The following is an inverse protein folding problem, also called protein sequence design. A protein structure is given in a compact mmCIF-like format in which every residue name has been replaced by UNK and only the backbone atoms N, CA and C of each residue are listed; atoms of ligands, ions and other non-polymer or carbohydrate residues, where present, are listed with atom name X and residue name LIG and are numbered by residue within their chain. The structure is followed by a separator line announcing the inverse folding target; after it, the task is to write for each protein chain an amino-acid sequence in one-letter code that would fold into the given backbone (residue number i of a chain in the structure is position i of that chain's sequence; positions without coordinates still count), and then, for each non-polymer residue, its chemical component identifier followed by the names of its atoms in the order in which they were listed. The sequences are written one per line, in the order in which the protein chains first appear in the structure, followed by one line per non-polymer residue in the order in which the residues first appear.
data_IF_710723276148
#
_entry.id   IF_710723276148
#
_cell.length_a   1.000
_cell.length_b   1.000
_cell.length_c   1.000
_cell.angle_alpha   90.00
_cell.angle_beta   90.00
_cell.angle_gamma   90.00
#
_symmetry.space_group_name_H-M   'P 1'
#
loop_
_entity.id
_entity.type
_entity.pdbx_description
1 polymer ?
#
# COMPACT_ATOMS: atom_id res chain seq x y z
N UNK A 1 -27.54 -50.43 27.70
CA UNK A 1 -26.64 -49.37 27.55
C UNK A 1 -25.50 -49.07 28.56
N UNK A 2 -24.77 -48.49 28.35
CA UNK A 2 -22.92 -48.19 28.64
C UNK A 2 -22.67 -47.28 29.85
N UNK A 3 -22.18 -47.27 30.89
CA UNK A 3 -22.09 -45.92 32.17
C UNK A 3 -21.34 -44.92 30.93
N UNK A 4 -20.89 -44.18 31.48
CA UNK A 4 -19.86 -43.39 32.66
C UNK A 4 -20.58 -42.30 33.66
N UNK A 5 -19.88 -41.53 34.91
CA UNK A 5 -20.32 -40.49 35.54
C UNK A 5 -18.94 -40.30 35.97
N UNK A 6 -19.37 -38.92 36.36
CA UNK A 6 -18.07 -37.86 37.52
C UNK A 6 -17.06 -37.63 36.10
N UNK A 7 -16.71 -36.24 36.80
CA UNK A 7 -15.05 -35.92 36.01
C UNK A 7 -15.08 -34.14 36.24
N UNK A 8 -15.40 -33.35 36.93
CA UNK A 8 -15.29 -31.69 37.06
C UNK A 8 -14.18 -31.85 38.20
N UNK A 9 -12.69 -31.24 37.72
CA UNK A 9 -11.70 -31.32 38.77
C UNK A 9 -11.17 -29.42 38.68
N UNK A 10 -11.69 -29.19 39.50
CA UNK A 10 -11.29 -27.55 40.07
C UNK A 10 -9.60 -27.20 40.30
N UNK A 11 -8.70 -26.98 39.52
CA UNK A 11 -7.27 -27.39 39.69
C UNK A 11 -6.71 -25.08 40.34
N UNK A 12 -6.72 -25.76 41.59
CA UNK A 12 -6.40 -24.32 42.92
C UNK A 12 -5.25 -24.83 43.01
N UNK A 13 -4.26 -24.19 42.49
CA UNK A 13 -2.77 -23.90 43.13
C UNK A 13 -2.60 -22.63 43.57
N UNK A 14 -1.89 -22.37 45.12
CA UNK A 14 -1.56 -21.09 45.19
C UNK A 14 -0.20 -21.65 45.01
N UNK A 15 0.83 -20.36 44.49
CA UNK A 15 1.66 -20.14 45.09
C UNK A 15 2.37 -18.84 46.31
N UNK A 16 2.76 -19.11 46.70
CA UNK A 16 3.16 -17.68 47.63
C UNK A 16 4.11 -16.38 47.16
N UNK A 17 4.17 -15.49 47.59
CA UNK A 17 5.31 -14.24 47.87
C UNK A 17 6.06 -14.54 49.38
N UNK A 18 7.05 -14.75 49.53
CA UNK A 18 8.75 -14.15 49.78
C UNK A 18 9.07 -13.39 49.90
N UNK A 19 9.51 -12.78 51.15
CA UNK A 19 10.54 -11.75 50.76
C UNK A 19 11.05 -11.29 52.51
N UNK A 20 12.81 -11.48 52.19
CA UNK A 20 13.84 -11.03 53.58
C UNK A 20 15.08 -11.21 52.74
N UNK A 21 15.79 -10.59 52.88
CA UNK A 21 16.34 -8.99 53.72
C UNK A 21 17.18 -10.14 54.98
N UNK A 22 18.41 -9.88 55.11
CA UNK A 22 19.26 -9.43 55.67
C UNK A 22 21.03 -9.82 55.39
N UNK A 23 22.05 -8.85 56.37
CA UNK A 23 23.14 -9.11 55.82
C UNK A 23 24.03 -10.23 56.72
N UNK A 24 25.35 -10.92 56.65
CA UNK A 24 25.83 -9.91 57.30
C UNK A 24 27.84 -10.51 57.37
N UNK A 25 29.16 -10.02 57.88
CA UNK A 25 30.18 -9.46 57.45
C UNK A 25 30.83 -10.87 57.68
N UNK A 26 32.55 -10.69 57.79
CA UNK A 26 33.86 -11.13 58.21
C UNK A 26 34.56 -13.00 57.80
N UNK A 27 35.53 -13.47 57.78
CA UNK A 27 36.60 -12.79 57.91
C UNK A 27 38.06 -13.84 57.95
N UNK A 28 39.18 -13.32 58.01
CA UNK A 28 40.05 -14.57 58.70
C UNK A 28 39.80 -15.83 57.58
N UNK A 29 40.97 -16.35 57.33
CA UNK A 29 42.41 -16.30 56.49
C UNK A 29 43.09 -17.49 55.94
N UNK A 30 44.71 -17.79 56.01
CA UNK A 30 46.02 -17.66 56.44
C UNK A 30 46.74 -18.60 55.36
N UNK A 31 47.96 -18.72 54.90
CA UNK A 31 49.39 -17.61 54.88
C UNK A 31 49.94 -18.35 54.52
N UNK A 32 51.55 -17.17 54.12
CA UNK A 32 52.78 -17.53 53.36
C UNK A 32 52.43 -17.94 52.26
N UNK A 33 53.91 -18.34 51.45
CA UNK A 33 55.28 -17.34 51.41
C UNK A 33 55.70 -16.12 49.86
N UNK A 34 56.82 -16.13 50.39
CA UNK A 34 57.79 -15.30 50.09
C UNK A 34 59.12 -15.48 49.63
N UNK A 35 60.35 -14.82 48.60
CA UNK A 35 60.24 -13.70 48.39
C UNK A 35 60.98 -13.66 46.97
N UNK A 36 61.22 -12.63 46.08
CA UNK A 36 62.55 -10.92 46.46
C UNK A 36 62.52 -10.27 45.52
N UNK A 37 62.80 -9.24 45.93
CA UNK A 37 63.47 -7.95 45.19
C UNK A 37 62.99 -7.80 43.43
N UNK A 38 63.37 -6.62 43.24
CA UNK A 38 63.52 -5.28 43.23
C UNK A 38 63.14 -4.05 41.97
N UNK A 39 63.19 -2.72 42.35
CA UNK A 39 63.73 -1.46 42.98
C UNK A 39 62.82 -0.87 42.98
N UNK A 40 62.68 0.35 43.94
CA UNK A 40 62.35 1.83 44.06
C UNK A 40 62.53 2.65 42.39
N UNK A 41 61.58 3.78 42.84
CA UNK A 41 61.75 4.67 43.16
C UNK A 41 60.49 5.92 42.65
N UNK A 42 60.59 7.14 43.42
CA UNK A 42 59.60 7.90 44.06
C UNK A 42 58.83 9.20 42.58
N UNK A 43 57.46 9.41 43.29
CA UNK A 43 56.78 10.42 43.38
C UNK A 43 56.42 11.15 42.00
N UNK A 44 55.13 11.90 42.32
CA UNK A 44 54.49 13.09 41.86
C UNK A 44 53.14 12.89 40.58
N UNK A 45 51.84 12.34 40.86
CA UNK A 45 51.25 13.98 41.24
C UNK A 45 50.91 14.10 40.19
N UNK A 46 49.08 14.28 39.29
CA UNK A 46 48.43 15.38 39.23
C UNK A 46 47.08 14.56 39.23
N UNK A 47 45.82 15.55 39.49
CA UNK A 47 44.29 14.72 39.67
C UNK A 47 43.31 14.90 38.60
N UNK A 48 42.72 14.14 37.91
CA UNK A 48 41.57 14.33 37.19
C UNK A 48 40.55 13.38 37.80
N UNK A 49 39.59 13.80 39.13
CA UNK A 49 38.48 13.42 39.71
C UNK A 49 37.16 13.86 38.79
N UNK A 50 36.30 13.72 38.20
CA UNK A 50 35.05 14.04 37.88
C UNK A 50 35.14 14.83 36.19
N UNK A 51 34.38 14.68 35.56
CA UNK A 51 32.86 14.65 36.19
C UNK A 51 31.91 13.43 35.01
N UNK A 52 31.22 13.08 35.45
CA UNK A 52 30.21 11.99 34.72
C UNK A 52 28.94 12.56 34.09
N UNK A 53 28.93 13.71 33.22
CA UNK A 53 27.69 13.80 32.86
C UNK A 53 27.68 14.45 31.68
N UNK A 54 26.31 14.26 30.91
CA UNK A 54 26.04 14.99 29.60
C UNK A 54 26.69 14.09 28.45
N UNK A 55 26.26 13.29 27.82
CA UNK A 55 26.40 12.43 26.52
C UNK A 55 25.41 11.64 26.06
N UNK A 56 24.14 11.87 26.15
CA UNK A 56 22.88 11.27 26.63
C UNK A 56 21.86 12.08 25.82
N UNK A 57 22.34 12.90 24.64
CA UNK A 57 21.04 13.48 23.87
C UNK A 57 21.61 14.29 23.11
N UNK A 58 21.70 13.50 21.60
CA UNK A 58 21.93 13.87 20.40
C UNK A 58 22.08 13.11 19.31
N UNK A 59 21.03 11.72 19.29
CA UNK A 59 20.53 11.31 18.67
C UNK A 59 18.85 11.01 18.03
N UNK A 60 17.72 11.98 18.78
CA UNK A 60 17.13 11.98 18.57
C UNK A 60 16.43 13.44 16.89
N UNK A 61 17.41 13.89 16.41
CA UNK A 61 17.13 15.01 15.56
C UNK A 61 17.17 14.77 14.09
N UNK A 62 17.52 13.61 13.76
CA UNK A 62 17.15 13.19 12.15
C UNK A 62 15.81 13.19 11.81
N UNK A 63 14.57 12.36 12.67
CA UNK A 63 13.47 11.90 12.08
C UNK A 63 12.15 12.57 12.44
N UNK A 64 11.96 13.72 12.29
CA UNK A 64 11.31 15.18 12.65
C UNK A 64 10.63 14.88 11.16
N UNK A 65 9.34 13.90 11.20
CA UNK A 65 8.17 13.76 9.89
C UNK A 65 7.59 15.27 9.86
N UNK A 66 7.56 15.74 8.61
CA UNK A 66 6.41 16.44 8.48
C UNK A 66 5.41 16.60 8.00
N UNK A 67 4.47 16.27 8.37
CA UNK A 67 3.07 15.90 8.88
C UNK A 67 2.25 16.47 8.96
N UNK A 68 1.00 17.04 7.30
CA UNK A 68 0.39 17.92 6.84
C UNK A 68 -1.01 17.36 7.33
N UNK A 69 -2.04 17.71 7.97
CA UNK A 69 -2.95 17.77 8.20
C UNK A 69 -3.89 17.92 7.16
N UNK A 70 -5.01 16.59 6.68
CA UNK A 70 -5.96 17.28 5.66
C UNK A 70 -6.95 15.85 6.13
N UNK A 71 -8.02 16.08 5.69
CA UNK A 71 -9.57 15.96 5.91
C UNK A 71 -9.97 15.15 4.62
N UNK A 72 -10.33 13.33 5.32
CA UNK A 72 -10.88 12.06 4.25
C UNK A 72 -11.66 12.91 3.38
N UNK A 73 -12.23 13.11 2.44
CA UNK A 73 -13.12 12.92 1.21
C UNK A 73 -13.63 11.29 1.20
N UNK A 74 -12.84 10.48 0.71
CA UNK A 74 -13.66 9.29 0.69
C UNK A 74 -12.18 8.15 0.36
N UNK A 75 -11.75 6.74 0.78
CA UNK A 75 -11.18 6.02 0.29
C UNK A 75 -11.47 5.85 -1.58
N UNK A 76 -10.76 4.89 -2.54
CA UNK A 76 -10.98 4.81 -3.46
C UNK A 76 -10.96 3.21 -3.52
N UNK A 77 -9.77 2.69 -2.94
CA UNK A 77 -9.24 1.25 -3.05
C UNK A 77 -8.52 1.12 -2.18
N UNK A 78 -6.86 0.28 -2.55
CA UNK A 78 -6.14 -0.63 -1.46
C UNK A 78 -5.12 0.77 -1.25
N UNK A 79 -4.77 1.85 -2.21
CA UNK A 79 -3.80 2.49 -2.08
C UNK A 79 -3.83 4.18 -2.73
N UNK A 80 -5.07 4.16 -3.11
CA UNK A 80 -5.71 5.72 -3.39
C UNK A 80 -6.71 6.01 -2.69
N UNK A 81 -6.84 7.26 -2.36
CA UNK A 81 -7.65 7.98 -1.66
C UNK A 81 -7.68 9.61 -1.87
N UNK A 82 -9.46 10.18 -1.89
CA UNK A 82 -9.87 11.68 -1.79
C UNK A 82 -9.60 12.14 -0.51
N UNK A 83 -8.91 13.24 -0.74
CA UNK A 83 -8.80 14.37 0.51
C UNK A 83 -8.74 15.89 0.44
N UNK A 84 -9.77 16.52 1.21
CA UNK A 84 -9.36 18.25 1.35
C UNK A 84 -8.16 18.52 1.71
N UNK A 85 -7.29 19.12 0.78
CA UNK A 85 -6.00 19.75 1.00
C UNK A 85 -5.87 20.89 0.33
N UNK A 86 -5.74 21.91 1.20
CA UNK A 86 -5.25 23.63 0.75
C UNK A 86 -6.72 23.94 -0.24
N UNK A 87 -7.69 23.41 0.55
CA UNK A 87 -9.17 23.90 -0.28
C UNK A 87 -9.76 22.82 -1.22
N UNK A 88 -8.49 22.17 -1.74
CA UNK A 88 -8.94 21.32 -3.14
C UNK A 88 -9.42 20.10 -2.74
N UNK A 89 -9.95 19.04 -3.94
CA UNK A 89 -10.32 17.88 -3.49
C UNK A 89 -9.69 17.14 -4.33
N UNK A 90 -8.64 16.81 -3.86
CA UNK A 90 -7.35 16.01 -4.24
C UNK A 90 -7.21 14.40 -4.51
N UNK A 91 -6.61 14.30 -5.33
CA UNK A 91 -6.29 12.63 -4.87
C UNK A 91 -5.05 12.17 -4.93
N UNK A 92 -5.06 11.12 -3.56
CA UNK A 92 -3.83 10.95 -3.08
C UNK A 92 -3.37 9.29 -3.64
N UNK A 93 -2.10 8.82 -4.24
CA UNK A 93 -1.63 7.54 -4.29
C UNK A 93 -0.55 7.49 -3.21
N UNK A 94 -0.55 6.06 -3.02
CA UNK A 94 0.22 5.84 -1.92
C UNK A 94 2.02 5.80 -2.20
N UNK A 95 2.64 6.33 -1.86
CA UNK A 95 4.37 5.82 -2.18
C UNK A 95 5.03 4.60 -1.58
N UNK A 96 6.07 4.09 -2.66
CA UNK A 96 6.29 2.82 -2.54
C UNK A 96 5.33 1.33 -1.98
N UNK A 97 3.88 1.54 -2.43
CA UNK A 97 3.39 0.28 -2.34
C UNK A 97 2.30 0.33 -3.03
N UNK A 98 1.74 -0.94 -3.68
CA UNK A 98 0.52 -1.34 -4.82
C UNK A 98 0.37 -2.49 -4.34
N UNK A 99 -1.38 -2.36 -4.21
CA UNK A 99 -2.76 -3.49 -3.71
C UNK A 99 -3.06 -3.71 -4.75
N UNK A 100 -3.70 -4.97 -5.14
CA UNK A 100 -4.71 -5.82 -5.82
C UNK A 100 -5.85 -4.67 -5.93
N UNK A 101 -5.83 -4.56 -7.67
CA UNK A 101 -7.08 -3.84 -8.24
C UNK A 101 -8.26 -4.50 -7.98
N UNK A 102 -9.33 -3.26 -7.79
CA UNK A 102 -10.58 -3.76 -7.73
C UNK A 102 -11.92 -2.30 -8.74
N UNK A 103 -11.24 -1.51 -9.14
CA UNK A 103 -11.45 0.07 -10.04
C UNK A 103 -11.21 0.23 -11.26
N UNK A 104 -10.11 -0.23 -11.87
CA UNK A 104 -9.56 0.48 -12.84
C UNK A 104 -10.18 -0.37 -14.46
N UNK A 105 -10.61 0.45 -14.59
CA UNK A 105 -11.59 0.28 -15.94
C UNK A 105 -10.84 -0.89 -17.03
N UNK A 106 -11.83 -2.12 -17.32
CA UNK A 106 -11.05 -2.90 -18.57
C UNK A 106 -10.13 -3.39 -17.73
N UNK A 107 -10.41 -3.92 -16.39
CA UNK A 107 -9.72 -4.59 -15.54
C UNK A 107 -10.66 -5.48 -14.95
N UNK A 108 -10.42 -6.32 -13.75
CA UNK A 108 -10.93 -7.71 -13.42
C UNK A 108 -11.01 -7.20 -11.86
N UNK A 109 -11.68 -7.42 -10.73
CA UNK A 109 -11.14 -7.73 -9.68
C UNK A 109 -10.23 -8.56 -9.30
N UNK A 110 -9.14 -8.39 -8.62
CA UNK A 110 -8.20 -8.79 -8.52
C UNK A 110 -8.33 -9.86 -6.79
N UNK A 111 -7.96 -11.18 -6.81
CA UNK A 111 -7.58 -11.65 -5.48
C UNK A 111 -7.01 -10.64 -4.10
N UNK A 112 -8.12 -10.33 -3.10
CA UNK A 112 -7.49 -9.70 -2.35
C UNK A 112 -7.60 -8.13 -2.22
N UNK A 113 -8.09 -7.82 -3.38
CA UNK A 113 -8.23 -5.96 -3.66
C UNK A 113 -9.23 -5.75 -3.03
N UNK A 114 -10.38 -6.62 -2.80
CA UNK A 114 -11.59 -5.94 -1.86
C UNK A 114 -11.43 -5.98 -0.64
N UNK A 115 -10.48 -7.08 -0.22
CA UNK A 115 -9.87 -7.15 1.73
C UNK A 115 -8.94 -5.64 1.96
N UNK A 116 -8.06 -5.67 0.60
CA UNK A 116 -6.75 -3.92 0.77
C UNK A 116 -8.05 -3.26 0.74
N UNK A 117 -8.78 -2.70 -0.14
CA UNK A 117 -9.68 -2.00 -0.06
C UNK A 117 -10.81 -1.22 1.21
N UNK A 118 -10.99 -2.17 1.61
CA UNK A 118 -11.78 -2.43 2.86
C UNK A 118 -10.93 -2.06 4.07
N UNK A 119 -9.56 -2.47 4.38
CA UNK A 119 -8.37 -2.81 4.99
C UNK A 119 -8.50 -0.93 5.21
N UNK A 120 -7.79 -0.25 4.27
CA UNK A 120 -7.53 0.53 3.73
C UNK A 120 -8.52 2.25 4.08
N UNK A 121 -9.77 1.43 3.80
CA UNK A 121 -10.91 1.97 4.33
C UNK A 121 -11.18 2.36 5.71
N UNK A 122 -11.33 1.24 6.53
CA UNK A 122 -10.93 1.50 8.00
C UNK A 122 -9.67 1.84 8.50
N UNK A 123 -8.99 1.98 8.05
CA UNK A 123 -7.46 2.50 8.53
C UNK A 123 -7.76 4.36 8.76
N UNK A 124 -7.97 4.87 7.29
CA UNK A 124 -8.00 6.01 7.17
C UNK A 124 -9.64 6.70 7.39
N UNK A 125 -10.28 5.93 7.97
CA UNK A 125 -11.85 6.40 8.64
C UNK A 125 -11.73 6.44 10.10
N UNK A 126 -10.31 5.69 10.96
CA UNK A 126 -10.52 5.89 12.29
C UNK A 126 -10.07 6.81 13.23
N UNK A 127 -9.12 7.92 12.38
CA UNK A 127 -8.98 9.10 13.57
C UNK A 127 -7.99 10.25 12.50
N UNK A 128 -7.02 10.71 13.08
CA UNK A 128 -6.76 12.15 12.45
C UNK A 128 -5.60 11.24 11.37
N UNK A 129 -6.46 11.87 10.17
CA UNK A 129 -5.77 11.82 8.94
C UNK A 129 -4.11 12.63 8.52
N UNK A 130 -3.01 12.26 8.31
CA UNK A 130 -2.16 13.14 7.61
C UNK A 130 -1.24 12.58 6.46
N UNK A 131 -0.85 13.51 5.79
CA UNK A 131 0.33 12.73 4.56
C UNK A 131 1.30 13.64 5.26
N UNK A 132 2.96 12.68 4.72
CA UNK A 132 4.30 13.21 4.63
C UNK A 132 4.69 12.93 3.30
N UNK A 133 5.26 14.54 2.15
CA UNK A 133 5.91 14.37 1.05
C UNK A 133 6.88 13.70 1.23
N UNK A 134 7.17 13.00 0.41
CA UNK A 134 8.92 12.58 0.07
C UNK A 134 10.05 13.94 -1.17
N UNK A 135 11.12 13.72 -1.08
CA UNK A 135 12.06 14.83 -1.46
C UNK A 135 11.69 14.94 -2.99
N UNK A 136 10.77 13.87 -3.87
CA UNK A 136 10.54 14.54 -5.32
C UNK A 136 9.69 15.45 -5.49
N UNK A 137 8.82 15.01 -6.56
CA UNK A 137 7.53 15.94 -6.85
C UNK A 137 6.71 15.19 -5.82
N UNK A 138 5.79 16.08 -5.45
CA UNK A 138 4.64 15.97 -5.10
C UNK A 138 3.37 15.36 -5.84
N UNK A 139 3.38 15.55 -7.26
CA UNK A 139 2.69 14.88 -7.81
C UNK A 139 3.35 13.68 -9.13
N UNK A 140 2.51 12.99 -9.41
CA UNK A 140 2.39 12.38 -10.71
C UNK A 140 2.22 13.00 -12.12
N UNK A 141 2.37 12.23 -12.85
CA UNK A 141 2.01 13.25 -14.34
C UNK A 141 0.83 12.83 -14.72
N UNK A 142 -0.47 12.13 -13.75
CA UNK A 142 -1.49 12.16 -13.52
C UNK A 142 -2.42 13.23 -12.49
N UNK A 143 -1.21 14.35 -12.14
CA UNK A 143 -2.18 15.34 -11.08
C UNK A 143 -2.24 14.33 -9.68
N UNK A 144 -1.83 13.01 -9.44
CA UNK A 144 -2.14 12.65 -8.27
C UNK A 144 -0.59 12.84 -7.18
N UNK A 145 -1.45 13.41 -6.21
CA UNK A 145 -0.68 13.77 -4.82
C UNK A 145 -0.18 12.25 -4.80
N UNK A 146 1.34 12.58 -4.35
CA UNK A 146 2.47 11.23 -3.83
C UNK A 146 2.85 11.21 -2.29
N UNK A 147 2.03 10.31 -1.75
CA UNK A 147 2.56 10.69 -0.02
C UNK A 147 2.59 9.58 0.87
N UNK A 148 3.39 9.21 2.15
CA UNK A 148 3.27 8.25 3.18
C UNK A 148 1.98 9.17 3.76
N UNK A 149 0.95 7.94 4.51
CA UNK A 149 -0.42 8.20 4.72
C UNK A 149 -0.21 7.71 6.27
N UNK A 150 -0.80 8.50 6.80
CA UNK A 150 -1.03 8.36 8.63
C UNK A 150 -2.33 8.80 9.28
N UNK A 151 -2.33 7.65 10.13
CA UNK A 151 -3.48 8.09 10.82
C UNK A 151 -3.26 7.85 12.43
N UNK A 152 -3.38 8.92 13.13
CA UNK A 152 -3.44 9.05 14.29
C UNK A 152 -1.46 8.72 14.85
N UNK A 153 -0.16 9.37 13.75
CA UNK A 153 0.95 8.97 13.63
C UNK A 153 1.08 7.11 13.22
N UNK A 154 0.12 6.71 12.66
CA UNK A 154 0.79 5.19 12.42
C UNK A 154 0.86 5.44 10.77
N UNK A 155 1.67 4.65 10.34
CA UNK A 155 2.09 4.42 8.89
C UNK A 155 0.96 3.26 8.42
N UNK A 156 0.05 4.22 7.18
CA UNK A 156 -1.32 3.11 6.49
C UNK A 156 -0.02 1.84 5.91
N UNK A 157 0.78 2.71 5.21
CA UNK A 157 1.46 1.64 3.98
C UNK A 157 2.26 0.87 4.87
N UNK A 158 2.39 0.75 6.29
CA UNK A 158 3.17 -0.22 7.06
C UNK A 158 2.29 -1.03 7.51
N UNK A 159 0.90 -0.94 7.53
CA UNK A 159 -0.04 -1.45 8.25
C UNK A 159 -0.52 -2.33 7.07
N UNK A 160 -0.97 -2.34 5.81
CA UNK A 160 -1.02 -2.84 4.80
C UNK A 160 0.31 -4.02 4.56
N UNK A 161 1.60 -3.13 4.50
CA UNK A 161 2.55 -4.55 4.20
C UNK A 161 2.74 -5.43 5.03
N UNK A 162 2.71 -5.74 6.58
CA UNK A 162 2.44 -6.30 7.80
C UNK A 162 0.95 -7.23 7.66
N UNK A 163 0.42 -6.75 7.14
CA UNK A 163 -1.23 -7.47 7.06
C UNK A 163 -1.22 -8.25 5.65
N UNK A 164 -0.37 -8.12 4.71
CA UNK A 164 -0.02 -9.26 3.52
C UNK A 164 -0.80 -8.30 2.25
N UNK A 165 -1.51 -7.34 2.28
CA UNK A 165 -2.64 -6.63 1.67
C UNK A 165 -1.63 -5.58 0.94
N UNK A 166 -0.67 -5.37 0.89
CA UNK A 166 0.25 -4.55 -0.26
C UNK A 166 1.57 -5.63 -0.74
N UNK A 167 2.08 -4.94 -1.48
CA UNK A 167 3.47 -5.38 -1.95
C UNK A 167 4.11 -4.26 -1.94
N UNK A 168 5.95 -4.66 -2.42
CA UNK A 168 6.79 -3.14 -2.48
C UNK A 168 6.51 -2.83 -4.04
N UNK A 169 6.20 -1.97 -3.97
CA UNK A 169 6.07 -1.40 -5.64
C UNK A 169 6.81 0.52 -6.21
N UNK A 170 6.53 0.87 -7.28
CA UNK A 170 7.00 2.24 -7.79
C UNK A 170 8.09 2.39 -7.01
N UNK A 171 9.54 2.48 -6.79
CA UNK A 171 10.11 2.43 -6.70
C UNK A 171 11.13 3.35 -7.43
N UNK A 172 11.39 4.65 -7.08
CA UNK A 172 11.70 5.60 -8.20
C UNK A 172 12.10 6.99 -7.14
N UNK A 173 13.63 6.55 -7.59
CA UNK A 173 14.18 7.70 -6.44
C UNK A 173 13.51 9.58 -7.43
N UNK A 174 13.72 10.16 -6.23
CA UNK A 174 14.18 10.54 -5.13
C UNK A 174 13.45 10.12 -3.97
N UNK A 175 11.85 9.22 -4.20
CA UNK A 175 10.98 8.98 -3.58
C UNK A 175 11.10 7.57 -2.83
N UNK A 176 12.48 7.87 -1.73
CA UNK A 176 12.51 6.27 -1.35
C UNK A 176 12.75 6.20 0.16
N UNK A 177 12.22 7.28 0.65
CA UNK A 177 12.49 7.59 2.47
C UNK A 177 12.40 6.06 3.25
N UNK A 178 11.35 5.31 3.01
CA UNK A 178 10.85 4.54 4.07
C UNK A 178 11.23 3.45 3.21
N UNK A 179 11.74 2.92 2.38
CA UNK A 179 12.20 2.17 1.49
C UNK A 179 12.71 0.36 2.27
N UNK A 180 13.13 0.28 3.46
CA UNK A 180 14.09 -0.58 3.74
C UNK A 180 13.57 -0.85 4.71
N UNK A 181 12.37 -0.23 5.45
CA UNK A 181 11.20 -0.67 6.50
C UNK A 181 10.14 -1.16 5.93
N UNK A 182 9.86 -0.92 4.52
CA UNK A 182 8.84 -0.96 3.52
C UNK A 182 9.21 -2.80 3.32
N UNK A 183 10.29 -2.55 3.02
CA UNK A 183 11.10 -4.12 2.08
C UNK A 183 10.89 -5.08 3.22
N UNK A 184 11.29 -4.41 4.73
CA UNK A 184 11.48 -5.93 5.50
C UNK A 184 9.68 -6.08 6.15
N UNK A 185 9.15 -5.32 6.16
CA UNK A 185 7.65 -5.82 6.88
C UNK A 185 6.90 -6.32 5.49
N UNK A 186 7.39 -6.19 4.65
CA UNK A 186 6.71 -7.68 3.48
C UNK A 186 7.56 -8.48 3.27
N UNK A 187 8.43 -8.73 3.65
CA UNK A 187 9.60 -10.46 4.20
C UNK A 187 8.74 -10.61 5.03
N UNK A 188 8.06 -9.64 6.43
CA UNK A 188 7.97 -10.89 7.16
C UNK A 188 6.33 -11.37 7.18
N UNK A 189 5.42 -10.67 6.42
CA UNK A 189 4.62 -10.76 5.84
C UNK A 189 4.69 -12.05 4.46
N UNK A 190 5.62 -11.95 3.99
CA UNK A 190 6.02 -12.87 3.10
C UNK A 190 6.14 -14.82 3.67
N UNK A 191 6.68 -14.15 4.79
CA UNK A 191 7.31 -15.37 5.40
C UNK A 191 5.97 -16.20 6.10
N UNK A 192 5.55 -15.57 6.55
CA UNK A 192 4.10 -15.90 7.63
C UNK A 192 3.29 -17.10 5.97
N UNK A 193 3.26 -15.80 4.99
CA UNK A 193 2.45 -15.70 3.85
C UNK A 193 1.13 -15.72 4.15
N UNK A 194 0.55 -14.49 4.62
CA UNK A 194 -0.03 -13.39 4.78
C UNK A 194 -1.24 -12.90 3.35
N UNK A 195 -2.20 -13.29 3.50
CA UNK A 195 -2.91 -12.52 2.55
C UNK A 195 -2.35 -12.77 1.31
N UNK A 196 -1.95 -11.52 0.94
CA UNK A 196 -1.91 -12.09 -1.35
C UNK A 196 -0.84 -13.08 -1.52
N UNK A 197 0.46 -13.25 -0.21
CA UNK A 197 1.63 -13.99 -0.41
C UNK A 197 1.02 -15.54 0.14
N UNK A 198 0.06 -15.89 0.69
CA UNK A 198 -0.74 -17.18 0.89
C UNK A 198 -0.77 -18.21 -0.50
N UNK A 199 -1.27 -16.99 -1.33
CA UNK A 199 -1.43 -18.11 -3.16
C UNK A 199 0.43 -17.86 -3.72
N UNK A 200 0.87 -18.86 -4.25
CA UNK A 200 2.04 -19.11 -4.64
C UNK A 200 1.57 -18.30 -6.37
N UNK A 201 2.78 -17.84 -7.11
CA UNK A 201 2.97 -17.02 -8.04
C UNK A 201 1.76 -16.08 -8.14
N UNK A 202 0.89 -15.25 -7.32
CA UNK A 202 0.24 -14.32 -7.34
C UNK A 202 0.84 -13.14 -7.34
N UNK A 203 1.37 -12.80 -6.39
CA UNK A 203 2.46 -11.59 -6.48
C UNK A 203 3.53 -11.79 -7.81
N UNK A 204 3.88 -10.73 -8.37
CA UNK A 204 5.25 -10.35 -9.31
C UNK A 204 5.79 -9.61 -9.23
N UNK A 205 6.90 -9.10 -9.99
CA UNK A 205 7.15 -8.22 -9.92
C UNK A 205 6.73 -6.37 -10.93
N UNK A 206 5.93 -7.40 -11.91
CA UNK A 206 5.12 -6.47 -12.82
C UNK A 206 3.54 -6.00 -11.71
N UNK A 207 2.84 -7.06 -11.14
CA UNK A 207 1.77 -6.60 -10.61
C UNK A 207 1.50 -8.20 -10.00
N UNK A 208 -0.42 -8.06 -9.98
CA UNK A 208 -0.82 -9.28 -9.40
C UNK A 208 -1.43 -10.04 -10.61
N UNK A 209 -1.40 -11.52 -10.53
CA UNK A 209 -2.12 -12.78 -11.33
C UNK A 209 -3.36 -13.16 -11.30
N UNK A 210 -3.79 -13.16 -12.61
CA UNK A 210 -5.14 -13.49 -12.50
C UNK A 210 -6.35 -12.28 -11.86
N UNK A 211 -7.78 -12.94 -11.95
CA UNK A 211 -8.79 -12.38 -11.61
C UNK A 211 -10.07 -13.22 -10.01
N UNK A 212 -10.24 -12.38 -9.73
CA UNK A 212 -11.50 -12.94 -9.27
C UNK A 212 -12.75 -13.67 -10.34
N UNK A 213 -13.04 -14.93 -9.83
CA UNK A 213 -14.01 -15.37 -10.90
C UNK A 213 -15.52 -15.12 -10.04
N UNK A 214 -16.51 -14.01 -10.64
CA UNK A 214 -17.64 -13.74 -10.74
C UNK A 214 -18.50 -15.02 -10.23
N UNK A 215 -18.67 -15.10 -8.56
CA UNK A 215 -20.05 -15.90 -8.77
C UNK A 215 -21.25 -15.99 -8.94
N UNK A 216 -22.13 -16.64 -10.01
CA UNK A 216 -22.48 -16.44 -11.23
C UNK A 216 -24.29 -15.92 -10.07
N UNK A 217 -24.66 -15.41 -9.17
CA UNK A 217 -25.57 -14.95 -8.11
C UNK A 217 -26.90 -14.23 -9.16
N UNK A 218 -27.40 -15.63 -10.01
CA UNK A 218 -28.47 -15.29 -10.72
C UNK A 218 -29.73 -14.45 -10.45
N UNK A 219 -29.40 -13.20 -10.32
CA UNK A 219 -30.69 -11.49 -9.38
C UNK A 219 -31.12 -11.70 -10.72
N UNK A 220 -32.60 -13.05 -10.49
CA UNK A 220 -33.77 -12.89 -11.56
C UNK A 220 -34.19 -11.52 -11.21
N UNK A 221 -34.24 -10.85 -12.51
CA UNK A 221 -35.33 -9.72 -13.20
C UNK A 221 -36.45 -9.67 -12.76
N UNK A 222 -36.94 -9.77 -11.82
CA UNK A 222 -38.26 -9.18 -11.71
C UNK A 222 -39.11 -8.06 -12.29
N UNK A 223 -39.41 -8.80 -13.28
CA UNK A 223 -40.68 -7.54 -14.20
C UNK A 223 -41.40 -7.78 -13.83
N UNK A 224 -41.71 -6.54 -13.12
CA UNK A 224 -43.01 -6.01 -12.42
C UNK A 224 -43.97 -4.93 -13.46
N UNK A 225 -45.29 -4.87 -13.52
CA UNK A 225 -45.51 -4.34 -14.65
C UNK A 225 -46.47 -3.35 -14.23
N UNK A 226 -46.47 -1.86 -14.67
CA UNK A 226 -47.40 -0.69 -14.67
C UNK A 226 -48.56 -1.22 -14.84
N UNK A 227 -49.87 -0.47 -14.23
CA UNK A 227 -51.08 0.38 -14.37
C UNK A 227 -51.13 1.47 -14.52
N UNK A 228 -51.56 2.47 -15.56
CA UNK A 228 -51.57 3.70 -16.05
C UNK A 228 -53.13 3.98 -15.76
N UNK A 229 -53.02 5.44 -15.50
CA UNK A 229 -55.26 6.51 -15.24
C UNK A 229 -54.55 7.78 -15.89
N UNK A 230 -55.27 7.70 -16.63
CA UNK A 230 -55.88 9.48 -17.72
C UNK A 230 -55.36 10.08 -17.55
N UNK A 231 -54.85 10.97 -18.65
CA UNK A 231 -55.19 12.07 -18.94
C UNK A 231 -56.03 12.88 -18.77
N UNK A 232 -56.13 14.56 -19.36
CA UNK A 232 -55.68 15.43 -20.04
C UNK A 232 -55.55 16.57 -19.62
N UNK A 233 -54.59 17.32 -20.57
CA UNK A 233 -54.81 18.07 -21.83
C UNK A 233 -53.94 19.11 -22.45
N UNK A 234 -53.97 19.74 -23.56
CA UNK A 234 -53.52 20.66 -24.31
C UNK A 234 -53.95 21.92 -25.10
N UNK A 235 -53.68 22.84 -25.57
CA UNK A 235 -52.49 22.86 -26.44
C UNK A 235 -52.15 24.05 -26.96
N UNK A 236 -51.25 24.46 -27.40
CA UNK A 236 -50.52 25.26 -28.27
C UNK A 236 -49.08 26.13 -28.19
N UNK A 237 -48.16 27.13 -28.77
CA UNK A 237 -48.03 26.17 -30.34
C UNK A 237 -46.90 27.24 -30.96
N UNK A 238 -46.47 26.86 -32.18
CA UNK A 238 -45.00 27.83 -32.96
C UNK A 238 -43.62 27.69 -31.79
N UNK A 239 -42.62 27.29 -32.52
CA UNK A 239 -41.67 27.72 -33.79
C UNK A 239 -41.50 28.51 -34.48
N UNK A 240 -40.51 29.11 -34.41
CA UNK A 240 -39.92 29.51 -35.41
C UNK A 240 -38.01 29.47 -35.39
N UNK A 241 -37.47 29.81 -36.56
CA UNK A 241 -36.16 29.35 -37.00
C UNK A 241 -35.00 30.20 -37.54
N UNK A 242 -33.64 29.68 -37.47
CA UNK A 242 -32.39 30.30 -37.66
C UNK A 242 -31.33 29.85 -37.52
N UNK A 243 -30.59 29.02 -37.76
CA UNK A 243 -29.67 29.07 -38.80
C UNK A 243 -28.42 29.46 -39.02
N UNK A 244 -26.73 29.04 -38.49
CA UNK A 244 -25.87 28.91 -39.36
C UNK A 244 -25.27 27.89 -38.40
N UNK A 245 -24.69 27.02 -38.41
CA UNK A 245 -23.66 26.32 -39.38
C UNK A 245 -22.46 27.65 -39.63
N UNK A 246 -21.23 26.97 -40.23
CA UNK A 246 -20.08 25.70 -40.40
C UNK A 246 -19.30 25.17 -39.54
N UNK A 247 -19.07 23.46 -39.39
CA UNK A 247 -18.48 22.57 -40.04
C UNK A 247 -16.88 23.05 -40.40
N UNK A 248 -15.91 22.01 -39.92
CA UNK A 248 -16.16 20.63 -39.82
C UNK A 248 -14.19 19.93 -39.51
N UNK A 249 -13.96 18.76 -39.13
CA UNK A 249 -14.26 17.66 -39.80
C UNK A 249 -14.67 16.41 -38.77
N UNK A 250 -15.60 15.67 -38.02
CA UNK A 250 -15.00 14.39 -37.95
C UNK A 250 -14.63 13.38 -39.11
N UNK A 251 -13.76 12.62 -39.02
CA UNK A 251 -13.36 11.30 -40.22
C UNK A 251 -13.77 10.24 -39.72
N UNK A 252 -15.26 9.87 -39.51
CA UNK A 252 -15.82 8.33 -39.41
C UNK A 252 -15.33 7.39 -40.43
N UNK A 253 -14.03 6.47 -40.25
CA UNK A 253 -13.34 5.63 -41.23
C UNK A 253 -13.57 4.04 -40.80
N UNK A 254 -14.03 3.45 -41.72
CA UNK A 254 -14.51 1.86 -41.91
C UNK A 254 -13.43 1.02 -41.57
N UNK A 255 -13.55 0.36 -40.34
CA UNK A 255 -12.63 -0.67 -39.85
C UNK A 255 -11.99 -1.92 -41.20
N UNK A 256 -11.44 -1.65 -42.06
CA UNK A 256 -10.33 -2.45 -43.07
C UNK A 256 -9.31 -2.82 -42.14
N UNK A 257 -9.26 -4.09 -42.00
CA UNK A 257 -8.14 -4.80 -41.07
C UNK A 257 -6.69 -4.77 -41.44
N UNK A 258 -6.00 -3.66 -41.67
CA UNK A 258 -4.88 -3.65 -42.12
C UNK A 258 -3.75 -4.54 -42.06
N UNK A 259 -3.55 -6.29 -42.67
CA UNK A 259 -2.54 -6.99 -42.40
C UNK A 259 -1.15 -6.62 -42.78
N UNK A 260 -0.13 -6.15 -41.97
CA UNK A 260 1.40 -6.39 -42.22
C UNK A 260 1.83 -7.69 -42.37
N UNK A 261 3.23 -7.69 -43.18
CA UNK A 261 3.61 -9.16 -42.60
C UNK A 261 4.57 -9.26 -41.47
N UNK A 262 5.35 -8.63 -40.98
CA UNK A 262 6.17 -8.70 -39.80
C UNK A 262 6.26 -6.95 -39.78
N UNK A 263 6.81 -6.96 -37.92
CA UNK A 263 6.84 -5.58 -37.31
C UNK A 263 8.07 -3.98 -38.30
N UNK A 264 8.69 -5.06 -38.70
CA UNK A 264 9.28 -4.02 -39.93
C UNK A 264 8.66 -3.62 -40.84
N UNK A 265 7.86 -3.90 -41.25
CA UNK A 265 6.34 -3.50 -42.61
C UNK A 265 5.96 -2.80 -41.65
N UNK A 266 5.38 -3.02 -40.53
CA UNK A 266 4.25 -2.30 -39.82
C UNK A 266 5.32 -1.02 -39.25
N UNK A 267 6.36 -1.02 -38.47
CA UNK A 267 6.90 0.33 -38.52
C UNK A 267 7.17 1.34 -39.25
N UNK A 268 7.22 0.96 -40.76
CA UNK A 268 7.40 2.02 -41.57
C UNK A 268 5.82 2.94 -41.75
N UNK A 269 4.87 2.42 -41.39
CA UNK A 269 3.56 3.28 -40.84
C UNK A 269 3.10 3.81 -39.81
N UNK A 270 3.86 2.61 -38.90
CA UNK A 270 3.33 2.94 -37.44
C UNK A 270 4.87 2.79 -36.78
N UNK A 271 5.50 4.08 -36.70
CA UNK A 271 6.82 3.67 -35.95
C UNK A 271 6.86 3.28 -34.71
N UNK A 272 5.56 3.67 -33.71
CA UNK A 272 6.02 3.22 -32.24
C UNK A 272 5.63 1.72 -31.72
N UNK A 273 4.85 1.01 -33.14
CA UNK A 273 4.04 0.30 -32.88
C UNK A 273 2.21 0.70 -32.78
N UNK A 274 1.35 -0.27 -32.68
CA UNK A 274 0.15 -0.31 -32.53
C UNK A 274 -0.90 -0.59 -31.58
N UNK A 275 -1.31 -0.26 -30.91
CA UNK A 275 -2.27 -0.91 -29.15
C UNK A 275 -3.25 -2.23 -30.48
N UNK A 276 -4.30 -2.76 -29.57
CA UNK A 276 -4.85 -3.84 -29.96
C UNK A 276 -6.21 -3.18 -29.91
N UNK A 277 -6.59 -2.06 -30.14
CA UNK A 277 -7.80 -1.55 -30.48
C UNK A 277 -7.18 -0.75 -31.89
N UNK A 278 -6.65 -0.78 -32.68
CA UNK A 278 -6.10 0.01 -33.85
C UNK A 278 -6.15 -1.88 -34.91
N UNK A 279 -6.92 -1.30 -36.38
CA UNK A 279 -6.91 -1.93 -37.21
C UNK A 279 -5.79 -3.34 -37.68
N UNK A 280 -4.62 -2.47 -37.66
CA UNK A 280 -3.25 -2.69 -37.90
C UNK A 280 -2.71 -3.84 -36.73
N UNK A 281 -3.45 -4.00 -35.59
CA UNK A 281 -3.24 -5.09 -34.63
C UNK A 281 -2.60 -6.40 -35.25
N UNK A 282 -1.85 -7.25 -34.91
CA UNK A 282 -1.90 -8.55 -35.08
C UNK A 282 -1.22 -8.87 -33.85
N UNK A 283 -2.13 -9.75 -32.67
CA UNK A 283 -1.62 -10.77 -31.71
C UNK A 283 -0.21 -11.60 -32.09
N UNK A 284 -0.08 -12.28 -33.09
CA UNK A 284 1.18 -12.49 -33.54
C UNK A 284 2.27 -11.72 -33.50
N UNK A 285 2.02 -10.29 -33.63
CA UNK A 285 3.56 -9.57 -33.54
C UNK A 285 3.21 -8.26 -32.49
N UNK A 286 2.35 -8.80 -30.95
CA UNK A 286 2.64 -8.17 -30.12
C UNK A 286 3.58 -9.85 -29.28
N UNK A 287 4.72 -9.38 -29.01
CA UNK A 287 5.60 -10.71 -28.70
C UNK A 287 5.01 -10.60 -26.92
N UNK A 288 5.02 -9.48 -26.33
CA UNK A 288 5.40 -9.38 -24.93
C UNK A 288 3.99 -9.65 -23.83
N UNK A 289 2.63 -9.51 -25.05
CA UNK A 289 1.60 -9.83 -24.95
C UNK A 289 0.75 -9.09 -24.00
N UNK A 290 1.14 -7.52 -24.34
CA UNK A 290 1.34 -6.67 -23.33
C UNK A 290 -0.47 -5.81 -23.97
N UNK A 291 -0.43 -6.25 -25.30
CA UNK A 291 -1.82 -5.54 -25.88
C UNK A 291 -0.99 -4.04 -26.75
N UNK A 292 -0.17 -4.29 -27.02
CA UNK A 292 0.82 -3.62 -28.10
C UNK A 292 1.84 -4.31 -29.06
N UNK A 293 1.00 -4.20 -30.30
CA UNK A 293 1.95 -4.97 -31.30
C UNK A 293 3.30 -4.10 -32.18
N UNK A 294 3.80 -4.34 -32.13
CA UNK A 294 5.28 -3.99 -32.23
C UNK A 294 5.77 -2.53 -31.74
N UNK A 295 5.50 -2.25 -30.15
CA UNK A 295 6.56 -1.32 -29.60
C UNK A 295 8.13 -1.83 -30.16
N UNK A 296 9.06 -1.19 -28.91
CA UNK A 296 10.84 -1.07 -29.51
C UNK A 296 11.33 -1.66 -28.19
#
# INVERSE_FOLDING_TARGET
MKKVILGFAAFTLSLSLAACSSNDSEKVSTEKETPQASTDVEKKTEQKESTKEKTADKSKEKDKKELVDVTLVRAVDGDTIKVSYNGNIDTVRYLLVDTPETKKPDSCVQPYGEDASKRNKELVSSGKLQLEFDKGDHRDKYGRLLAYVYVDGKSVQETLLKEGLARVAYVYEPNTKYIDQFKKDEQEAKSEKLSIWSKNGYVTDRGFNGCVKEKTTAVKKATTSKPATSQPTTPKASSETSTTTENEASSESTGETETFKNCTELRKKYPNGVPSSHPAYQSKMDRDHDNYACER
#
